data_IF_213597950305
#
_entry.id   IF_213597950305
#
_cell.length_a   1.000
_cell.length_b   1.000
_cell.length_c   1.000
_cell.angle_alpha   90.00
_cell.angle_beta   90.00
_cell.angle_gamma   90.00
#
_symmetry.space_group_name_H-M   'P 1'
#
loop_
_entity.id
_entity.type
_entity.pdbx_description
1 polymer ?
#
# COMPACT_ATOMS: atom_id res chain seq x y z
N UNK A 1 -8.40 23.78 -23.85
CA UNK A 1 -8.85 22.74 -22.92
C UNK A 1 -7.60 23.25 -22.04
N UNK A 2 -7.25 23.88 -21.08
CA UNK A 2 -6.19 23.93 -20.05
C UNK A 2 -5.97 22.87 -19.43
N UNK A 3 -4.63 22.54 -19.52
CA UNK A 3 -3.98 21.27 -18.55
C UNK A 3 -4.05 21.81 -17.45
N UNK A 4 -4.91 22.02 -17.08
CA UNK A 4 -4.66 22.45 -15.11
C UNK A 4 -3.97 20.99 -14.58
N UNK A 5 -3.04 21.50 -13.96
CA UNK A 5 -2.07 20.64 -13.27
C UNK A 5 -2.80 20.55 -11.77
N UNK A 6 -3.70 19.77 -11.55
CA UNK A 6 -4.38 19.10 -10.79
C UNK A 6 -3.17 18.25 -9.41
N UNK A 7 -2.24 18.30 -9.37
CA UNK A 7 -0.72 17.97 -8.79
C UNK A 7 -0.79 19.54 -8.07
N UNK A 8 -0.68 20.29 -8.80
CA UNK A 8 -0.16 21.99 -7.82
C UNK A 8 -1.22 21.93 -7.33
N UNK A 9 -1.10 22.21 -5.39
CA UNK A 9 -1.44 23.00 -4.90
C UNK A 9 -1.53 24.17 -4.70
N UNK A 10 -2.60 25.19 -4.66
CA UNK A 10 -2.48 26.26 -4.29
C UNK A 10 -3.41 26.66 -2.98
N UNK A 11 -3.29 28.00 -2.10
CA UNK A 11 -3.84 28.00 -1.25
C UNK A 11 -5.53 28.25 -1.14
N UNK A 12 -5.72 28.26 -2.14
CA UNK A 12 -7.31 27.90 -2.46
C UNK A 12 -7.94 26.22 -2.59
N UNK A 13 -6.82 25.42 -2.89
CA UNK A 13 -7.59 24.47 -2.88
C UNK A 13 -7.58 23.52 -1.33
N UNK A 14 -6.45 24.18 -0.60
CA UNK A 14 -6.78 24.09 1.05
C UNK A 14 -8.15 24.65 1.71
N UNK A 15 -8.53 25.76 1.10
CA UNK A 15 -9.83 26.13 1.72
C UNK A 15 -11.09 24.64 0.99
N UNK A 16 -10.98 24.41 -0.21
CA UNK A 16 -12.00 23.53 -0.65
C UNK A 16 -11.70 22.74 -0.64
N UNK A 17 -10.76 22.16 0.05
CA UNK A 17 -10.76 20.67 0.95
C UNK A 17 -11.20 20.78 2.27
N UNK A 18 -11.57 21.36 3.40
CA UNK A 18 -11.59 21.88 4.10
C UNK A 18 -13.09 22.42 4.15
N UNK A 19 -13.97 22.83 3.06
CA UNK A 19 -15.26 22.62 2.75
C UNK A 19 -15.84 21.30 2.76
N UNK A 20 -14.92 20.43 1.74
CA UNK A 20 -15.37 18.98 1.10
C UNK A 20 -15.25 18.21 2.27
N UNK A 21 -14.37 18.17 3.30
CA UNK A 21 -14.68 17.42 4.60
C UNK A 21 -15.41 18.01 5.60
N UNK A 22 -16.06 19.02 5.49
CA UNK A 22 -17.83 19.55 6.15
C UNK A 22 -18.80 18.97 5.22
N UNK A 23 -18.67 18.68 4.09
CA UNK A 23 -19.68 18.25 3.72
C UNK A 23 -19.58 16.86 4.00
N UNK A 24 -18.44 16.00 3.93
CA UNK A 24 -18.31 14.75 3.94
C UNK A 24 -18.55 14.11 5.81
N UNK A 25 -18.46 14.80 6.66
CA UNK A 25 -18.46 14.84 7.37
C UNK A 25 -20.10 15.12 8.37
N UNK A 26 -21.16 15.82 7.54
CA UNK A 26 -22.42 16.56 7.51
C UNK A 26 -23.35 14.97 6.59
N UNK A 27 -22.71 14.61 5.95
CA UNK A 27 -23.47 13.35 4.97
C UNK A 27 -22.91 12.10 5.93
N UNK A 28 -22.25 12.31 6.82
CA UNK A 28 -22.30 10.62 7.56
C UNK A 28 -20.84 9.83 7.24
N UNK A 29 -20.55 10.49 5.70
CA UNK A 29 -19.22 8.89 5.15
C UNK A 29 -18.38 9.19 5.97
N UNK A 30 -18.01 7.91 6.54
CA UNK A 30 -16.92 6.98 7.22
C UNK A 30 -15.95 7.79 6.50
N UNK A 31 -14.99 8.09 7.21
CA UNK A 31 -13.34 7.66 6.89
C UNK A 31 -13.21 6.64 6.32
N UNK A 32 -12.46 6.57 5.06
CA UNK A 32 -12.00 4.89 5.06
C UNK A 32 -10.46 4.63 5.86
N UNK A 33 -11.13 3.53 6.48
CA UNK A 33 -9.67 3.17 8.04
C UNK A 33 -8.80 2.94 6.92
N UNK A 34 -7.75 3.84 7.05
CA UNK A 34 -6.11 3.43 7.31
C UNK A 34 -5.55 2.18 7.16
N UNK A 35 -5.29 1.61 5.99
CA UNK A 35 -4.82 0.05 6.40
C UNK A 35 -3.50 -0.47 7.43
N UNK A 36 -3.93 -0.60 8.56
CA UNK A 36 -2.97 -0.78 9.73
C UNK A 36 -1.99 -1.79 9.28
N UNK A 37 -1.98 -2.28 8.38
CA UNK A 37 -0.69 -3.52 7.74
C UNK A 37 0.21 -2.90 7.74
N UNK A 38 0.68 -3.35 8.90
CA UNK A 38 2.48 -3.40 8.59
C UNK A 38 3.51 -3.72 7.55
N UNK A 39 3.55 -3.30 6.39
CA UNK A 39 5.01 -3.47 5.59
C UNK A 39 5.77 -4.70 6.05
N UNK A 40 6.26 -5.18 7.31
CA UNK A 40 7.34 -5.44 7.63
C UNK A 40 6.52 -7.22 7.82
N UNK A 41 5.14 -7.18 7.97
CA UNK A 41 4.26 -8.18 8.38
C UNK A 41 3.88 -8.37 7.09
N UNK A 42 3.36 -8.09 6.07
CA UNK A 42 2.43 -8.21 4.97
C UNK A 42 3.34 -8.86 3.83
N UNK A 43 4.76 -7.97 3.52
CA UNK A 43 5.24 -8.22 2.58
C UNK A 43 6.82 -8.57 2.64
N UNK A 44 7.35 -8.07 3.54
CA UNK A 44 8.65 -8.10 4.11
C UNK A 44 8.64 -9.97 4.49
N UNK A 45 7.54 -10.42 5.04
CA UNK A 45 7.64 -11.47 6.22
C UNK A 45 7.62 -12.71 5.30
N UNK A 46 6.65 -12.63 4.26
CA UNK A 46 5.97 -13.59 3.67
C UNK A 46 7.11 -14.24 2.41
N UNK A 47 7.57 -13.03 2.40
CA UNK A 47 9.12 -13.21 1.03
C UNK A 47 10.29 -13.70 2.05
N UNK A 48 10.37 -13.33 2.87
CA UNK A 48 11.90 -14.16 3.45
C UNK A 48 11.01 -15.74 3.33
N UNK A 49 10.33 -15.91 4.33
CA UNK A 49 9.46 -17.37 4.46
C UNK A 49 9.83 -18.04 3.13
N UNK A 50 9.67 -17.73 1.96
CA UNK A 50 9.23 -18.60 0.73
C UNK A 50 10.27 -18.73 0.24
N UNK A 51 11.65 -17.96 0.41
CA UNK A 51 13.15 -17.68 0.34
C UNK A 51 13.28 -18.70 0.66
N UNK A 52 13.20 -18.97 1.77
CA UNK A 52 13.76 -20.17 3.08
C UNK A 52 13.28 -21.31 2.32
N UNK A 53 11.66 -21.53 2.06
CA UNK A 53 11.81 -22.26 1.51
C UNK A 53 12.05 -23.30 0.74
N UNK A 54 12.58 -22.37 -0.44
CA UNK A 54 12.79 -22.39 -1.98
C UNK A 54 14.58 -23.19 -1.70
N UNK A 55 14.87 -22.33 -1.05
CA UNK A 55 16.49 -22.75 -0.77
C UNK A 55 16.35 -24.20 0.31
N UNK A 56 15.24 -24.56 0.88
CA UNK A 56 15.08 -26.13 2.02
C UNK A 56 14.99 -27.05 0.60
N UNK A 57 14.28 -26.50 0.16
CA UNK A 57 13.70 -27.39 -1.00
C UNK A 57 14.83 -27.73 -2.06
N UNK A 58 15.41 -26.66 -2.65
CA UNK A 58 16.54 -27.22 -3.08
C UNK A 58 17.52 -27.99 -2.92
N UNK A 59 18.13 -27.52 -1.56
CA UNK A 59 18.88 -28.51 -1.01
C UNK A 59 18.29 -29.30 -0.80
N UNK A 60 17.07 -30.06 -0.48
CA UNK A 60 16.58 -31.47 -0.02
C UNK A 60 16.33 -32.30 -1.63
N UNK A 61 16.64 -31.67 -3.01
CA UNK A 61 15.86 -32.20 -4.09
C UNK A 61 17.38 -31.98 -5.00
N UNK A 62 18.34 -31.26 -4.18
CA UNK A 62 19.83 -31.13 -5.31
C UNK A 62 20.64 -33.27 -5.44
N UNK A 63 20.53 -33.66 -4.44
CA UNK A 63 20.75 -34.93 -4.00
C UNK A 63 20.18 -36.12 -5.46
N UNK A 64 18.84 -35.37 -5.72
CA UNK A 64 18.08 -36.36 -6.78
C UNK A 64 18.31 -36.04 -8.21
N UNK A 65 18.82 -34.05 -8.42
CA UNK A 65 18.89 -33.58 -9.24
C UNK A 65 20.41 -33.88 -10.38
N UNK A 66 21.43 -34.52 -8.98
CA UNK A 66 22.24 -34.92 -9.11
C UNK A 66 23.50 -33.45 -9.07
N UNK A 67 23.29 -32.61 -8.38
CA UNK A 67 23.92 -31.52 -7.88
C UNK A 67 24.45 -31.31 -6.47
#
# INVERSE_FOLDING_TARGET
>A
MAEDNWTEQTPEDAEADARADQLFQQAGIAEPAEPKGSFLLTILLPVLIAGALLIAGLWMFSGWLGI
#
